data_IF_219450605287
#
_entry.id   IF_219450605287
#
_cell.length_a   1.000
_cell.length_b   1.000
_cell.length_c   1.000
_cell.angle_alpha   90.00
_cell.angle_beta   90.00
_cell.angle_gamma   90.00
#
_symmetry.space_group_name_H-M   'P 1'
#
loop_
_entity.id
_entity.type
_entity.pdbx_description
1 polymer ?
#
# COMPACT_ATOMS: atom_id res chain seq x y z
N UNK A 1 -69.67 24.62 -18.86
CA UNK A 1 -70.09 24.38 -17.00
C UNK A 1 -67.85 23.78 -17.06
N UNK A 2 -67.33 24.92 -16.52
CA UNK A 2 -66.12 24.89 -16.39
C UNK A 2 -65.48 23.90 -15.27
N UNK A 3 -64.88 22.83 -15.23
CA UNK A 3 -64.13 21.53 -14.53
C UNK A 3 -63.86 22.56 -13.60
N UNK A 4 -64.18 22.06 -12.44
CA UNK A 4 -63.55 22.86 -10.83
C UNK A 4 -62.69 21.34 -10.42
N UNK A 5 -61.57 21.93 -11.22
CA UNK A 5 -60.58 21.20 -11.01
C UNK A 5 -59.95 21.52 -9.68
N UNK A 6 -59.68 20.57 -8.37
CA UNK A 6 -58.62 21.19 -7.31
C UNK A 6 -57.50 21.45 -7.30
N UNK A 7 -56.97 21.23 -8.84
CA UNK A 7 -55.24 21.90 -9.17
C UNK A 7 -55.43 23.58 -9.92
N UNK A 8 -56.54 24.30 -9.81
CA UNK A 8 -56.26 25.76 -9.98
C UNK A 8 -56.24 26.22 -8.80
N UNK A 9 -56.03 27.99 -9.09
CA UNK A 9 -55.58 28.84 -8.22
C UNK A 9 -56.62 29.25 -7.86
N UNK A 10 -56.99 30.21 -6.21
CA UNK A 10 -58.05 30.60 -5.86
C UNK A 10 -58.29 31.54 -5.65
N UNK A 11 -57.05 32.46 -5.70
CA UNK A 11 -57.11 33.44 -5.26
C UNK A 11 -57.54 34.98 -6.33
N UNK A 12 -57.81 36.12 -5.65
CA UNK A 12 -58.40 36.91 -6.39
C UNK A 12 -58.21 37.40 -7.17
N UNK A 13 -58.42 37.14 -8.82
CA UNK A 13 -57.59 38.14 -10.09
C UNK A 13 -56.52 37.16 -10.67
N UNK A 14 -56.86 35.75 -10.08
CA UNK A 14 -55.64 34.71 -10.44
C UNK A 14 -56.64 33.58 -10.92
N UNK A 15 -58.44 33.47 -11.24
CA UNK A 15 -59.37 32.94 -11.36
C UNK A 15 -58.56 31.81 -12.32
N UNK A 16 -58.63 30.63 -12.68
CA UNK A 16 -58.71 29.59 -13.54
C UNK A 16 -57.45 29.27 -13.76
N UNK A 17 -55.74 29.78 -13.30
CA UNK A 17 -54.91 29.60 -13.63
C UNK A 17 -54.31 28.24 -12.68
N UNK A 18 -53.95 27.29 -13.47
CA UNK A 18 -53.31 26.01 -13.10
C UNK A 18 -52.66 26.18 -12.14
N UNK A 19 -52.32 25.37 -10.77
CA UNK A 19 -50.92 25.57 -9.96
C UNK A 19 -49.65 24.39 -10.61
N UNK A 20 -48.30 25.00 -11.29
CA UNK A 20 -47.62 24.56 -11.67
C UNK A 20 -46.20 24.13 -10.78
N UNK A 21 -46.17 24.94 -9.33
CA UNK A 21 -45.60 24.29 -8.67
C UNK A 21 -45.94 24.19 -7.59
N UNK A 22 -45.23 22.90 -6.38
CA UNK A 22 -45.86 22.97 -4.90
C UNK A 22 -44.22 23.38 -4.32
N UNK A 23 -44.59 24.07 -3.87
CA UNK A 23 -43.68 25.27 -2.66
C UNK A 23 -43.19 23.89 -1.44
N UNK A 24 -42.27 23.67 -1.29
CA UNK A 24 -41.75 22.84 -0.18
C UNK A 24 -41.44 23.44 0.87
N UNK A 25 -41.05 24.85 0.84
CA UNK A 25 -40.41 25.87 1.26
C UNK A 25 -41.90 26.52 2.73
N UNK A 26 -42.99 25.81 2.03
CA UNK A 26 -44.17 26.65 2.78
C UNK A 26 -44.39 26.40 3.86
N UNK A 27 -44.16 27.53 4.78
CA UNK A 27 -44.97 27.44 6.49
C UNK A 27 -46.44 27.22 6.10
N UNK A 28 -46.73 28.20 5.48
CA UNK A 28 -48.69 28.54 5.34
C UNK A 28 -48.76 27.62 3.67
N UNK A 29 -50.23 27.47 4.24
CA UNK A 29 -50.92 26.46 3.56
C UNK A 29 -51.70 27.40 2.16
N UNK A 30 -51.99 28.78 2.12
CA UNK A 30 -52.27 29.34 1.21
C UNK A 30 -50.70 29.64 0.23
N UNK A 31 -50.08 29.16 0.22
CA UNK A 31 -48.54 29.40 -0.30
C UNK A 31 -47.85 28.40 -0.83
N UNK A 32 -48.71 26.79 -0.73
CA UNK A 32 -48.53 25.80 -0.80
C UNK A 32 -48.10 25.07 -2.01
N UNK A 33 -49.05 26.09 -3.12
CA UNK A 33 -49.08 25.62 -3.94
C UNK A 33 -49.21 27.25 -5.27
N UNK A 34 -48.36 26.94 -6.30
CA UNK A 34 -48.18 28.57 -6.72
C UNK A 34 -48.32 28.15 -8.36
N UNK A 35 -49.36 29.50 -8.94
CA UNK A 35 -49.48 29.31 -10.29
C UNK A 35 -48.60 30.41 -10.81
N UNK A 36 -48.43 31.05 -12.46
CA UNK A 36 -47.89 31.51 -12.76
C UNK A 36 -47.70 33.06 -12.37
N UNK A 37 -48.99 33.73 -12.45
CA UNK A 37 -49.43 34.93 -11.17
C UNK A 37 -48.68 35.06 -9.94
N UNK A 38 -48.69 33.98 -9.14
CA UNK A 38 -48.88 34.03 -8.17
C UNK A 38 -46.76 33.88 -7.85
N UNK A 39 -46.12 33.32 -8.86
CA UNK A 39 -44.52 33.58 -8.67
C UNK A 39 -44.31 34.60 -9.43
N UNK A 40 -44.89 35.10 -10.27
CA UNK A 40 -44.53 36.70 -10.65
C UNK A 40 -44.40 37.80 -9.61
N UNK A 41 -45.96 37.48 -9.08
CA UNK A 41 -46.35 38.52 -7.52
C UNK A 41 -45.14 38.37 -6.76
N UNK A 42 -45.09 37.45 -6.35
CA UNK A 42 -43.89 36.45 -5.30
C UNK A 42 -42.47 37.62 -5.83
N UNK A 43 -42.33 37.48 -7.19
CA UNK A 43 -40.45 38.28 -7.61
C UNK A 43 -41.08 39.65 -7.81
N UNK A 44 -42.27 40.25 -7.82
CA UNK A 44 -42.49 41.53 -7.85
C UNK A 44 -42.25 42.38 -6.39
N UNK A 45 -43.16 41.84 -5.78
CA UNK A 45 -43.57 42.45 -4.48
C UNK A 45 -42.60 41.91 -3.30
N UNK A 46 -41.51 40.98 -3.45
CA UNK A 46 -40.40 40.32 -2.19
C UNK A 46 -39.77 40.61 -3.28
N UNK A 47 -38.44 41.56 -2.60
CA UNK A 47 -36.87 41.70 -2.83
C UNK A 47 -36.73 40.47 -2.39
N UNK A 48 -37.48 39.39 -1.50
CA UNK A 48 -37.04 38.82 -0.54
C UNK A 48 -36.53 37.08 -1.30
N UNK A 49 -36.53 36.95 -2.51
CA UNK A 49 -36.40 35.56 -2.99
C UNK A 49 -34.78 35.40 -3.00
N UNK A 50 -33.98 36.73 -3.06
CA UNK A 50 -32.21 36.47 -3.25
C UNK A 50 -31.95 35.50 -1.69
N UNK A 51 -33.07 35.86 -0.72
CA UNK A 51 -32.70 35.42 1.02
C UNK A 51 -32.90 34.19 1.55
N UNK A 52 -33.51 33.37 0.68
CA UNK A 52 -33.26 31.91 0.90
C UNK A 52 -33.93 30.88 0.15
N UNK A 53 -33.15 29.82 -0.80
CA UNK A 53 -33.30 28.47 -0.87
C UNK A 53 -34.82 27.88 -0.78
N UNK A 54 -35.88 28.80 -1.37
CA UNK A 54 -37.25 28.00 -1.95
C UNK A 54 -36.73 27.04 -2.22
N UNK A 55 -37.71 25.93 -2.21
CA UNK A 55 -37.55 24.33 -3.45
C UNK A 55 -38.82 24.23 -3.45
N UNK A 56 -38.98 24.32 -4.95
CA UNK A 56 -40.14 24.12 -5.28
C UNK A 56 -39.96 23.11 -6.55
N UNK A 57 -41.41 22.19 -6.06
CA UNK A 57 -41.22 21.01 -6.84
C UNK A 57 -42.47 21.35 -8.53
N UNK A 58 -42.10 21.15 -9.43
CA UNK A 58 -43.05 20.81 -10.48
C UNK A 58 -43.89 20.31 -10.26
N UNK A 59 -45.42 20.31 -10.68
CA UNK A 59 -46.26 19.21 -10.29
C UNK A 59 -46.17 18.49 -11.41
N UNK A 60 -46.14 18.94 -12.76
CA UNK A 60 -45.34 17.57 -13.75
C UNK A 60 -44.93 17.11 -13.81
N UNK A 61 -43.51 17.20 -12.87
CA UNK A 61 -42.68 16.05 -12.78
C UNK A 61 -43.24 15.13 -11.56
N UNK A 62 -43.81 15.68 -10.27
CA UNK A 62 -44.01 14.55 -9.58
C UNK A 62 -45.14 13.72 -10.14
N UNK A 63 -45.65 13.39 -11.40
CA UNK A 63 -46.86 12.80 -12.06
C UNK A 63 -45.99 11.63 -12.67
N UNK A 64 -44.88 11.77 -13.07
CA UNK A 64 -43.95 11.00 -13.78
C UNK A 64 -42.98 9.93 -13.01
N UNK A 65 -42.85 8.30 -13.35
CA UNK A 65 -42.29 7.70 -12.59
C UNK A 65 -40.52 7.93 -13.23
N UNK A 66 -39.84 8.94 -12.02
CA UNK A 66 -38.32 8.58 -11.74
C UNK A 66 -37.93 7.33 -11.92
N UNK A 67 -36.71 7.03 -12.56
CA UNK A 67 -35.96 5.67 -11.81
C UNK A 67 -34.71 6.12 -10.60
N UNK A 68 -34.35 7.49 -10.84
CA UNK A 68 -34.00 8.07 -9.64
C UNK A 68 -34.40 9.51 -9.23
N UNK A 69 -34.70 9.42 -7.97
CA UNK A 69 -34.96 10.69 -6.93
C UNK A 69 -34.35 11.77 -7.19
N UNK A 70 -33.30 11.73 -7.52
CA UNK A 70 -32.41 12.39 -7.64
C UNK A 70 -32.06 13.62 -8.86
N UNK A 71 -33.15 12.94 -10.09
CA UNK A 71 -33.38 13.62 -11.08
C UNK A 71 -34.96 14.74 -10.94
N UNK A 72 -35.56 14.35 -10.01
CA UNK A 72 -36.51 15.20 -9.35
C UNK A 72 -35.91 16.66 -8.98
N UNK A 73 -36.41 18.00 -9.52
CA UNK A 73 -35.95 19.59 -9.44
C UNK A 73 -36.16 20.05 -8.03
N UNK A 74 -35.60 20.23 -7.26
CA UNK A 74 -35.60 20.37 -5.94
C UNK A 74 -36.27 19.42 -4.50
N UNK A 75 -36.03 18.00 -5.51
CA UNK A 75 -35.65 16.89 -4.28
C UNK A 75 -34.28 16.58 -3.65
N UNK A 76 -34.36 15.99 -2.88
CA UNK A 76 -35.02 16.28 -1.60
C UNK A 76 -34.92 17.91 -1.43
N UNK A 77 -36.12 18.50 -0.45
CA UNK A 77 -36.39 19.40 -0.48
C UNK A 77 -35.67 20.26 0.58
N UNK A 78 -34.67 19.60 1.64
CA UNK A 78 -33.98 20.01 2.18
C UNK A 78 -33.32 21.62 2.04
N UNK A 79 -33.88 22.52 3.34
CA UNK A 79 -33.47 23.65 3.36
C UNK A 79 -31.80 23.94 4.21
N UNK A 80 -32.11 23.19 5.40
CA UNK A 80 -30.78 23.65 6.54
C UNK A 80 -29.54 22.90 5.84
N UNK A 81 -28.68 23.60 5.99
CA UNK A 81 -27.51 22.85 5.26
C UNK A 81 -26.87 22.13 5.98
N UNK A 82 -26.74 21.73 7.52
CA UNK A 82 -26.40 20.92 8.34
C UNK A 82 -27.09 19.77 7.69
N UNK A 83 -28.86 19.37 8.10
CA UNK A 83 -29.62 18.22 7.22
C UNK A 83 -29.16 17.98 5.93
N UNK A 84 -28.76 18.83 5.33
CA UNK A 84 -28.35 18.54 3.91
C UNK A 84 -27.05 17.95 3.70
N UNK A 85 -25.83 17.84 4.16
CA UNK A 85 -24.75 17.51 5.07
C UNK A 85 -25.23 15.68 5.64
N UNK A 86 -25.88 15.87 6.63
CA UNK A 86 -26.58 14.64 7.25
C UNK A 86 -26.83 13.89 6.23
N UNK A 87 -27.97 14.24 5.29
CA UNK A 87 -28.22 13.43 4.24
C UNK A 87 -27.44 12.90 3.65
N UNK A 88 -26.21 13.81 3.15
CA UNK A 88 -25.59 13.03 1.53
C UNK A 88 -24.60 12.40 2.38
N UNK A 89 -24.29 12.56 3.57
CA UNK A 89 -23.39 11.48 4.57
C UNK A 89 -23.88 10.21 4.65
N UNK A 90 -25.02 9.95 5.05
CA UNK A 90 -26.09 8.80 5.10
C UNK A 90 -26.02 8.32 3.72
N UNK A 91 -26.33 9.46 2.96
CA UNK A 91 -26.41 8.49 1.55
C UNK A 91 -25.41 7.89 0.97
N UNK A 92 -24.03 8.18 1.13
CA UNK A 92 -22.95 8.01 0.59
C UNK A 92 -22.18 6.71 1.32
N UNK A 93 -22.09 6.93 3.00
CA UNK A 93 -22.50 5.84 3.42
C UNK A 93 -23.43 4.50 3.06
N UNK A 94 -24.46 4.71 2.49
CA UNK A 94 -25.39 3.69 1.69
C UNK A 94 -24.32 3.25 0.88
N UNK A 95 -24.05 4.27 -0.39
CA UNK A 95 -23.74 3.52 -1.17
C UNK A 95 -22.06 2.59 -1.21
N UNK A 96 -21.54 3.25 -0.64
CA UNK A 96 -20.32 2.71 -0.36
C UNK A 96 -19.80 1.04 1.04
N UNK A 97 -20.99 0.91 1.43
CA UNK A 97 -21.43 -0.06 2.31
C UNK A 97 -22.22 -1.00 2.83
N UNK A 98 -23.04 -0.93 1.25
CA UNK A 98 -24.45 -1.51 0.84
C UNK A 98 -25.31 -2.48 2.12
N UNK A 99 -26.06 -1.25 2.70
CA UNK A 99 -26.88 -1.43 4.06
C UNK A 99 -28.01 -2.79 3.72
N UNK A 100 -27.55 -4.15 3.14
CA UNK A 100 -28.43 -4.83 3.58
C UNK A 100 -28.12 -5.62 4.28
N UNK A 101 -28.08 -5.44 6.24
CA UNK A 101 -27.97 -6.51 7.11
C UNK A 101 -26.40 -6.56 7.58
N UNK A 102 -26.05 -5.98 8.70
CA UNK A 102 -24.81 -5.74 9.35
C UNK A 102 -23.68 -4.63 8.79
N UNK A 103 -24.18 -3.35 8.96
CA UNK A 103 -23.30 -2.48 8.30
C UNK A 103 -22.94 -1.33 9.10
N UNK A 104 -22.56 -1.48 9.72
CA UNK A 104 -21.69 -0.71 11.04
C UNK A 104 -20.49 -1.90 11.34
N UNK A 105 -20.83 -3.28 11.46
CA UNK A 105 -19.70 -3.83 11.50
C UNK A 105 -19.21 -4.26 9.95
N UNK A 106 -19.52 -4.31 8.79
CA UNK A 106 -18.73 -4.33 7.75
C UNK A 106 -17.76 -2.46 7.26
N UNK A 107 -18.54 -1.37 8.19
CA UNK A 107 -17.66 -0.45 7.87
C UNK A 107 -16.03 -0.95 8.46
N UNK A 108 -16.39 -0.89 9.84
CA UNK A 108 -15.49 -1.34 10.88
C UNK A 108 -14.61 -2.18 10.13
N UNK A 109 -14.97 -3.21 9.91
CA UNK A 109 -14.37 -4.71 9.13
C UNK A 109 -13.15 -3.95 8.07
N UNK A 110 -14.12 -3.03 7.06
CA UNK A 110 -13.31 -2.51 5.95
C UNK A 110 -12.18 -1.66 6.82
N UNK A 111 -12.77 -0.92 7.33
CA UNK A 111 -10.96 0.21 8.21
C UNK A 111 -10.11 -0.86 8.94
N UNK A 112 -10.38 -1.92 9.15
CA UNK A 112 -9.53 -2.69 10.03
C UNK A 112 -8.25 -3.64 9.18
N UNK A 113 -9.40 -4.11 7.87
CA UNK A 113 -9.29 -4.97 6.60
C UNK A 113 -7.55 -3.96 6.06
N UNK A 114 -8.20 -2.71 5.84
CA UNK A 114 -7.12 -0.93 5.37
C UNK A 114 -6.32 -0.94 6.14
N UNK A 115 -6.34 -0.47 7.62
CA UNK A 115 -5.18 -0.44 8.19
C UNK A 115 -4.40 -1.36 7.88
N UNK A 116 -4.84 -2.90 8.50
CA UNK A 116 -3.41 -4.02 8.45
C UNK A 116 -2.69 -3.80 7.20
N UNK A 117 -3.36 -3.83 5.72
CA UNK A 117 -3.19 -4.00 4.52
C UNK A 117 -1.99 -2.83 4.53
N UNK A 118 -2.21 -1.54 4.86
CA UNK A 118 -1.49 -0.37 4.86
C UNK A 118 -0.38 -0.72 5.67
N UNK A 119 -0.07 -0.90 6.79
CA UNK A 119 0.68 -1.80 7.79
C UNK A 119 1.76 -2.60 7.43
N UNK A 120 1.36 -3.73 6.76
CA UNK A 120 2.09 -4.54 6.30
C UNK A 120 2.77 -4.33 5.19
N UNK A 121 2.22 -3.20 4.39
CA UNK A 121 2.63 -2.17 3.32
C UNK A 121 4.14 -1.61 3.69
N UNK A 122 3.82 -1.02 4.96
CA UNK A 122 4.55 0.14 5.31
C UNK A 122 5.64 -0.98 6.17
N UNK A 123 5.60 -1.95 6.87
CA UNK A 123 6.39 -2.92 7.01
C UNK A 123 7.42 -3.30 6.43
N UNK A 124 7.05 -3.94 5.12
CA UNK A 124 7.18 -4.86 4.07
C UNK A 124 8.17 -3.62 3.20
N UNK A 125 7.91 -2.61 3.41
CA UNK A 125 8.61 -1.48 2.45
C UNK A 125 10.11 -0.93 2.84
N UNK A 126 9.88 -0.80 4.33
CA UNK A 126 10.86 -0.65 5.48
C UNK A 126 12.04 -1.88 5.66
N UNK A 127 11.47 -3.48 5.63
CA UNK A 127 12.39 -4.26 5.50
C UNK A 127 12.54 -3.98 4.26
N UNK A 128 12.65 -4.01 2.92
CA UNK A 128 13.05 -3.60 2.01
C UNK A 128 14.01 -2.39 1.52
N UNK A 129 14.25 -1.61 2.44
CA UNK A 129 15.00 -0.10 2.66
C UNK A 129 16.43 -0.64 3.56
N UNK A 130 16.09 -1.36 4.42
CA UNK A 130 17.27 -2.14 5.72
C UNK A 130 17.73 -3.13 4.71
N UNK A 131 17.28 -4.08 4.17
CA UNK A 131 17.74 -5.27 3.05
C UNK A 131 18.65 -4.33 2.35
N UNK A 132 18.35 -3.28 1.62
CA UNK A 132 19.25 -2.71 0.47
C UNK A 132 20.48 -1.74 1.13
N UNK A 133 20.31 -1.44 2.31
CA UNK A 133 20.99 -0.63 3.27
C UNK A 133 22.01 -1.54 3.76
N UNK A 134 21.93 -2.95 4.10
CA UNK A 134 22.72 -3.37 4.77
C UNK A 134 23.71 -4.47 3.62
N UNK A 135 23.26 -4.46 2.42
CA UNK A 135 23.87 -4.65 1.07
C UNK A 135 25.06 -3.83 0.85
N UNK A 136 24.58 -2.63 0.96
CA UNK A 136 24.98 -0.98 0.56
C UNK A 136 26.59 -0.91 1.47
N UNK A 137 26.05 -1.45 3.07
CA UNK A 137 27.19 -1.35 4.52
C UNK A 137 27.93 -2.42 3.70
N UNK A 138 28.14 -3.65 3.35
CA UNK A 138 28.96 -4.97 3.47
C UNK A 138 29.78 -4.02 2.57
N UNK A 139 29.00 -3.97 1.15
CA UNK A 139 30.17 -3.64 0.20
C UNK A 139 30.77 -2.65 0.30
N UNK A 140 30.60 -1.41 1.20
CA UNK A 140 31.07 -0.31 1.70
C UNK A 140 32.31 -1.07 2.79
N UNK A 141 31.74 -1.83 3.56
CA UNK A 141 32.56 -2.47 4.55
C UNK A 141 33.74 -3.26 3.70
N UNK A 142 33.38 -4.13 3.32
CA UNK A 142 34.25 -5.57 1.88
C UNK A 142 35.52 -4.25 1.08
N UNK A 143 34.90 -3.02 0.83
CA UNK A 143 35.78 -2.29 -0.03
C UNK A 143 36.52 -0.98 0.72
N UNK A 144 36.68 -0.94 1.79
CA UNK A 144 37.24 -0.31 3.26
C UNK A 144 38.44 -1.05 3.91
N UNK A 145 37.94 -2.62 3.96
CA UNK A 145 39.04 -3.38 5.08
C UNK A 145 39.52 -4.29 4.21
N UNK A 146 38.89 -4.46 2.90
CA UNK A 146 39.20 -6.21 1.98
C UNK A 146 39.65 -5.42 0.62
N UNK A 147 39.59 -4.37 0.28
CA UNK A 147 40.14 -4.01 -1.26
C UNK A 147 41.51 -4.23 -1.22
N UNK A 148 42.69 -5.10 -0.09
CA UNK A 148 43.23 -5.85 -0.72
C UNK A 148 43.63 -6.95 -0.89
N UNK A 149 42.68 -7.62 -0.79
CA UNK A 149 41.87 -9.15 -0.66
C UNK A 149 41.74 -9.71 -1.79
N UNK A 150 41.27 -8.84 -2.90
CA UNK A 150 40.91 -9.33 -4.19
C UNK A 150 41.75 -8.69 -5.29
N UNK A 151 43.27 -8.63 -5.25
CA UNK A 151 43.58 -8.55 -6.41
C UNK A 151 43.22 -10.28 -6.86
N UNK A 152 43.23 -10.22 -7.90
CA UNK A 152 42.81 -11.63 -8.83
C UNK A 152 43.60 -12.64 -8.42
N UNK A 153 44.70 -11.83 -8.55
CA UNK A 153 46.29 -12.82 -7.96
C UNK A 153 46.13 -13.89 -6.48
N UNK A 154 45.10 -13.16 -5.79
CA UNK A 154 45.00 -14.01 -4.49
C UNK A 154 44.03 -15.12 -4.22
N UNK A 155 42.99 -14.87 -5.21
CA UNK A 155 41.81 -15.93 -5.23
C UNK A 155 42.27 -17.04 -6.61
N UNK A 156 43.07 -16.29 -7.37
CA UNK A 156 43.91 -17.41 -8.38
C UNK A 156 44.93 -18.88 -7.90
N UNK A 157 45.14 -17.69 -6.62
CA UNK A 157 46.30 -18.65 -5.70
C UNK A 157 45.65 -19.21 -5.13
N UNK A 158 44.12 -18.99 -4.55
CA UNK A 158 43.82 -20.05 -3.64
C UNK A 158 43.35 -21.40 -4.62
N UNK A 159 42.22 -21.06 -5.89
CA UNK A 159 42.19 -22.30 -6.64
C UNK A 159 43.26 -22.86 -6.88
N UNK A 160 44.40 -22.21 -7.83
CA UNK A 160 45.80 -23.21 -7.70
C UNK A 160 46.39 -24.28 -6.53
N UNK A 161 46.21 -23.54 -5.73
CA UNK A 161 46.32 -23.99 -4.46
C UNK A 161 45.65 -25.53 -4.15
N UNK A 162 44.19 -25.65 -4.12
CA UNK A 162 43.33 -26.77 -4.27
C UNK A 162 43.33 -26.87 -5.12
N UNK A 163 43.60 -27.15 -6.30
CA UNK A 163 43.61 -27.87 -7.68
C UNK A 163 44.99 -28.75 -7.64
N UNK A 164 46.04 -28.09 -6.81
CA UNK A 164 47.18 -29.41 -6.59
C UNK A 164 46.80 -30.55 -5.61
N UNK A 165 45.52 -29.97 -5.23
CA UNK A 165 45.28 -31.12 -4.26
C UNK A 165 43.99 -32.48 -4.65
N UNK A 166 44.35 -32.19 -6.57
CA UNK A 166 43.35 -33.10 -7.01
C UNK A 166 44.01 -34.02 -7.52
N UNK A 167 43.28 -35.33 -7.42
CA UNK A 167 43.99 -36.69 -7.65
C UNK A 167 44.08 -37.28 -8.69
N UNK A 168 43.64 -36.36 -9.77
CA UNK A 168 43.77 -36.58 -11.48
C UNK A 168 45.34 -36.60 -11.75
N UNK A 169 46.50 -36.14 -11.28
CA UNK A 169 48.05 -36.12 -11.33
C UNK A 169 48.11 -37.45 -10.91
N UNK A 170 47.81 -37.64 -9.72
CA UNK A 170 47.85 -39.04 -8.87
C UNK A 170 47.79 -39.96 -9.66
N UNK A 171 46.59 -39.99 -10.18
CA UNK A 171 45.69 -41.45 -10.60
C UNK A 171 46.58 -41.92 -11.92
N UNK A 172 46.97 -40.53 -12.79
CA UNK A 172 47.42 -40.55 -13.96
C UNK A 172 49.34 -41.15 -14.06
N UNK A 173 50.01 -40.61 -12.83
CA UNK A 173 50.74 -41.28 -12.74
C UNK A 173 50.68 -43.04 -11.97
N UNK A 174 49.66 -43.60 -11.29
CA UNK A 174 49.65 -44.66 -10.97
C UNK A 174 49.25 -45.44 -12.40
N UNK A 175 48.42 -45.09 -13.36
CA UNK A 175 48.75 -45.89 -13.94
C UNK A 175 49.38 -46.13 -15.26
N UNK A 176 50.61 -45.21 -15.10
CA UNK A 176 52.17 -45.23 -15.83
C UNK A 176 52.43 -46.71 -15.06
N UNK A 177 52.45 -46.36 -14.10
CA UNK A 177 53.17 -47.67 -12.78
C UNK A 177 52.34 -48.83 -13.62
N UNK A 178 51.05 -49.07 -13.07
CA UNK A 178 50.19 -50.03 -13.57
C UNK A 178 50.68 -50.67 -15.17
N UNK A 179 50.86 -50.00 -16.17
CA UNK A 179 51.10 -49.86 -17.60
C UNK A 179 52.59 -50.43 -17.26
N UNK A 180 53.16 -50.25 -16.56
CA UNK A 180 54.86 -50.61 -16.38
C UNK A 180 55.76 -50.08 -17.25
N UNK A 181 55.33 -48.76 -17.28
CA UNK A 181 56.02 -47.54 -18.20
C UNK A 181 56.94 -46.97 -16.64
N UNK A 182 56.82 -47.16 -15.67
CA UNK A 182 57.76 -46.40 -14.34
C UNK A 182 57.69 -47.71 -13.41
N UNK A 183 58.58 -47.44 -12.93
CA UNK A 183 59.26 -48.66 -12.02
C UNK A 183 58.31 -48.44 -9.79
N UNK A 184 58.30 -48.98 -9.76
CA UNK A 184 58.24 -48.78 -7.71
C UNK A 184 58.20 -47.51 -7.21
N UNK A 185 60.21 -47.55 -7.40
CA UNK A 185 60.95 -46.07 -7.19
C UNK A 185 60.65 -44.92 -7.59
N UNK A 186 60.90 -44.99 -8.69
CA UNK A 186 59.98 -43.75 -9.71
C UNK A 186 58.53 -43.37 -9.04
N UNK A 187 57.86 -44.15 -8.62
CA UNK A 187 56.13 -44.30 -8.53
C UNK A 187 56.49 -43.55 -6.43
N UNK A 188 57.15 -43.99 -5.92
CA UNK A 188 57.72 -43.67 -4.83
C UNK A 188 58.14 -42.52 -4.50
N UNK A 189 59.28 -41.82 -5.22
CA UNK A 189 59.62 -40.58 -5.36
C UNK A 189 58.71 -39.31 -5.76
N UNK A 190 58.02 -40.14 -6.74
CA UNK A 190 56.64 -38.92 -7.08
C UNK A 190 55.91 -38.95 -5.41
N UNK A 191 55.44 -40.07 -5.10
CA UNK A 191 54.47 -39.90 -3.99
C UNK A 191 55.31 -38.64 -2.88
N UNK A 192 56.69 -38.72 -2.83
CA UNK A 192 57.44 -38.22 -1.67
C UNK A 192 57.37 -36.74 -1.94
N UNK A 193 57.54 -36.41 -2.98
CA UNK A 193 57.85 -35.17 -3.81
C UNK A 193 55.93 -34.65 -3.44
N UNK A 194 55.21 -35.19 -4.09
CA UNK A 194 53.73 -34.10 -3.51
C UNK A 194 53.32 -34.58 -1.97
N UNK A 195 53.56 -35.51 -1.36
CA UNK A 195 54.30 -35.04 0.10
C UNK A 195 54.46 -33.86 0.61
N UNK A 196 55.78 -33.85 0.35
CA UNK A 196 56.34 -32.41 0.94
C UNK A 196 56.09 -31.36 0.09
N UNK A 197 56.03 -31.11 -1.08
CA UNK A 197 55.46 -29.77 -2.00
C UNK A 197 53.88 -29.47 -1.55
N UNK A 198 53.39 -30.15 -1.70
CA UNK A 198 51.89 -30.10 -1.56
C UNK A 198 50.97 -29.96 -0.02
N UNK A 199 51.49 -32.04 -0.13
CA UNK A 199 50.08 -32.26 1.36
C UNK A 199 50.76 -32.25 2.50
N UNK A 200 51.96 -31.88 3.14
CA UNK A 200 52.62 -31.40 4.48
C UNK A 200 53.47 -30.34 4.10
N UNK A 201 53.19 -28.71 2.91
CA UNK A 201 53.69 -28.03 2.84
C UNK A 201 52.61 -26.92 3.83
N UNK A 202 53.32 -26.54 5.19
CA UNK A 202 53.41 -25.21 5.95
C UNK A 202 52.79 -24.55 5.39
N UNK A 203 53.33 -24.08 4.35
CA UNK A 203 53.47 -22.89 3.22
C UNK A 203 51.70 -22.59 2.55
N UNK A 204 51.54 -23.32 1.96
CA UNK A 204 50.23 -23.66 1.72
C UNK A 204 48.91 -23.86 2.51
N UNK A 205 48.97 -24.53 3.81
CA UNK A 205 48.07 -24.34 4.89
C UNK A 205 47.95 -22.77 5.44
N UNK A 206 48.94 -22.51 5.27
CA UNK A 206 48.89 -20.80 6.10
C UNK A 206 48.58 -20.03 5.59
N UNK A 207 48.72 -19.86 4.13
CA UNK A 207 48.45 -19.13 3.39
C UNK A 207 46.67 -19.60 3.03
N UNK A 208 45.75 -20.88 2.79
CA UNK A 208 44.59 -20.81 3.38
C UNK A 208 44.20 -20.53 4.47
N UNK A 209 45.08 -20.53 5.74
CA UNK A 209 44.11 -20.17 6.76
C UNK A 209 44.25 -18.86 7.04
N UNK A 210 44.73 -18.16 6.69
CA UNK A 210 45.21 -16.52 6.70
C UNK A 210 44.02 -16.07 5.67
N UNK A 211 43.54 -16.73 4.86
CA UNK A 211 42.12 -16.26 3.78
C UNK A 211 41.11 -16.73 4.69
N UNK A 212 41.15 -17.83 4.98
CA UNK A 212 39.80 -18.13 5.87
C UNK A 212 39.37 -17.87 6.98
N UNK A 213 40.69 -17.21 7.59
CA UNK A 213 40.79 -16.14 8.66
C UNK A 213 39.92 -14.79 8.53
N UNK A 214 39.97 -14.53 7.79
CA UNK A 214 39.45 -13.03 7.08
C UNK A 214 37.99 -13.39 6.56
N UNK A 215 37.85 -14.27 6.05
CA UNK A 215 35.92 -14.59 5.85
C UNK A 215 35.40 -14.89 7.00
N UNK A 216 36.08 -15.32 7.70
CA UNK A 216 35.57 -15.82 9.67
C UNK A 216 35.46 -14.16 10.44
N UNK A 217 35.75 -13.36 10.16
CA UNK A 217 35.77 -11.73 10.27
C UNK A 217 34.70 -10.86 9.77
N UNK A 218 34.85 -11.56 8.51
CA UNK A 218 33.41 -10.56 7.90
C UNK A 218 32.10 -11.23 8.33
N UNK A 219 32.04 -12.54 8.58
CA UNK A 219 30.81 -13.09 8.61
C UNK A 219 30.43 -12.76 10.52
N UNK A 220 31.39 -12.43 11.21
CA UNK A 220 31.46 -11.96 12.96
C UNK A 220 30.36 -10.24 12.65
N UNK A 221 31.37 -9.60 11.73
CA UNK A 221 30.45 -8.06 11.48
C UNK A 221 29.54 -8.16 10.80
N UNK A 222 29.27 -8.92 10.14
CA UNK A 222 27.41 -9.34 9.43
C UNK A 222 26.91 -9.66 10.44
N UNK A 223 26.86 -10.50 11.18
CA UNK A 223 26.40 -11.09 12.31
C UNK A 223 26.38 -10.04 13.53
N UNK A 224 26.77 -8.78 13.84
CA UNK A 224 26.72 -7.89 14.89
C UNK A 224 25.92 -6.75 14.44
N UNK A 225 26.10 -6.22 12.60
CA UNK A 225 24.86 -5.85 11.79
C UNK A 225 23.80 -6.29 12.09
N UNK A 226 23.20 -7.69 11.98
CA UNK A 226 21.90 -7.77 12.09
C UNK A 226 21.66 -8.07 13.32
N UNK A 227 22.79 -8.13 14.20
CA UNK A 227 21.90 -7.62 15.97
C UNK A 227 21.72 -5.87 16.18
N UNK A 228 22.17 -5.07 15.72
CA UNK A 228 21.85 -4.13 15.57
C UNK A 228 20.35 -3.74 14.73
N UNK A 229 20.03 -4.28 14.05
CA UNK A 229 19.27 -4.36 13.27
C UNK A 229 17.96 -4.94 13.46
N UNK A 230 18.38 -5.62 14.58
CA UNK A 230 17.26 -6.88 15.10
C UNK A 230 17.09 -5.68 16.52
N UNK A 231 17.94 -5.00 17.28
CA UNK A 231 17.37 -4.23 18.61
C UNK A 231 16.96 -3.01 17.95
N UNK A 232 16.56 -2.30 16.85
CA UNK A 232 16.72 -0.88 15.82
C UNK A 232 14.99 -0.96 15.75
N UNK A 233 14.38 -1.06 16.96
CA UNK A 233 13.03 -1.36 17.22
C UNK A 233 11.97 -0.06 16.10
N UNK A 234 12.32 -0.03 14.64
CA UNK A 234 11.23 1.34 14.25
C UNK A 234 10.33 0.49 13.84
N UNK A 235 10.13 -0.90 13.54
CA UNK A 235 9.05 -1.89 13.23
C UNK A 235 7.65 -1.19 14.56
N UNK A 236 8.41 -1.42 15.72
CA UNK A 236 7.32 -1.47 17.40
C UNK A 236 6.93 -0.08 17.16
N UNK A 237 7.74 1.10 16.73
CA UNK A 237 7.19 2.38 16.73
C UNK A 237 5.83 2.49 15.90
N UNK A 238 6.12 2.40 14.59
CA UNK A 238 5.28 1.98 13.55
C UNK A 238 3.85 1.78 14.11
N UNK A 239 4.16 0.13 14.55
CA UNK A 239 2.97 -0.67 15.45
C UNK A 239 2.32 0.23 16.87
N UNK A 240 3.49 1.00 17.59
CA UNK A 240 2.41 1.96 18.62
C UNK A 240 1.56 3.48 18.08
N UNK A 241 2.11 3.88 17.19
CA UNK A 241 1.45 5.20 16.61
C UNK A 241 0.38 4.85 15.74
N UNK A 242 0.14 3.58 15.10
CA UNK A 242 -1.44 3.25 14.73
C UNK A 242 -2.44 2.83 15.31
N UNK A 243 -1.71 2.40 16.86
CA UNK A 243 -3.25 2.04 17.64
C UNK A 243 -3.12 3.54 18.55
N UNK A 244 -2.38 4.42 18.54
CA UNK A 244 -3.12 5.96 19.30
C UNK A 244 -3.54 6.95 18.40
N UNK A 245 -3.62 6.72 16.72
CA UNK A 245 -4.18 7.73 16.12
C UNK A 245 -5.73 7.31 16.28
N UNK A 246 -6.39 6.86 16.48
CA UNK A 246 -8.09 6.77 16.29
C UNK A 246 -8.66 6.58 17.14
N UNK A 247 -8.63 6.52 18.48
CA UNK A 247 -9.22 6.96 19.98
C UNK A 247 -9.24 8.40 20.45
N UNK A 248 -8.77 9.28 19.98
CA UNK A 248 -8.42 10.59 20.37
C UNK A 248 -9.32 11.75 19.13
N UNK A 249 -10.36 11.33 18.52
CA UNK A 249 -11.18 12.34 17.91
C UNK A 249 -12.85 12.62 18.70
N UNK A 250 -12.58 13.61 20.02
CA UNK A 250 -13.72 13.81 20.65
C UNK A 250 -14.20 15.27 20.05
#
# INVERSE_FOLDING_TARGET
MADKSTMQCKKEGHKNQKFMYMNMSSQNKDNLFLCPICVSQKYFELEQIQQKKQKTLLIDELMKDYEKSKDLFGWPPIQEEKHIQIHQNHTDFIKLYNLQNGTVQNFFTKKIENFYEKLEYDILKEIKKQKKNTIIWLENYYQNNFQNLTTEQELKNVQEIIQKFDIKNFKEKFQEFEKQKINIGQLFDYKQEQNNNIYNNNQLYDSLEKQYKKVEELKQELEKEFAIIKTNKKLSKTLQIGLQFQFKQR
#
